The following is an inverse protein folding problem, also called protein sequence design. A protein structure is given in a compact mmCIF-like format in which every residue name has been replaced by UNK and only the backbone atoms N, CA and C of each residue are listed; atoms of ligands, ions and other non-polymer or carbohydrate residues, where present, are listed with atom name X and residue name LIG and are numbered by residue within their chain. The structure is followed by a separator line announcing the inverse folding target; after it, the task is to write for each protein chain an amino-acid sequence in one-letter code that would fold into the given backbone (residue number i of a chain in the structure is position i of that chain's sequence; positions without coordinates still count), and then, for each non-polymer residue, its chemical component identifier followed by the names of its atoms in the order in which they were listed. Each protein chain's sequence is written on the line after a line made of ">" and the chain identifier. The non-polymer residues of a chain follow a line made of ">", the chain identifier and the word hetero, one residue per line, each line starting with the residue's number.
data_IF_861813177880
#
_entry.id   IF_861813177880
#
_cell.length_a   1.000
_cell.length_b   1.000
_cell.length_c   1.000
_cell.angle_alpha   90.00
_cell.angle_beta   90.00
_cell.angle_gamma   90.00
#
_symmetry.space_group_name_H-M   'P 1'
#
loop_
_entity.id
_entity.type
_entity.pdbx_description
1 polymer ?
#
# COMPACT_ATOMS: atom_id res chain seq x y z
N UNK A 1 9.68 -5.21 -3.16
CA UNK A 1 8.93 -7.27 -3.03
C UNK A 1 8.70 -7.53 -4.76
N UNK A 2 9.19 -7.41 -5.62
CA UNK A 2 9.30 -7.52 -6.86
C UNK A 2 9.92 -9.20 -6.58
N UNK A 3 11.13 -9.22 -5.49
CA UNK A 3 11.64 -10.83 -5.18
C UNK A 3 10.37 -11.83 -4.46
N UNK A 4 9.79 -11.09 -3.68
CA UNK A 4 9.09 -12.00 -3.12
C UNK A 4 7.79 -12.32 -4.19
N UNK A 5 7.47 -11.50 -4.81
CA UNK A 5 6.40 -11.53 -5.78
C UNK A 5 6.86 -12.82 -6.67
N UNK A 6 8.25 -12.63 -7.87
CA UNK A 6 8.49 -14.00 -8.35
C UNK A 6 9.29 -14.78 -7.70
N UNK A 7 9.93 -15.38 -6.42
CA UNK A 7 10.23 -16.47 -5.37
C UNK A 7 9.62 -16.86 -4.83
N UNK A 8 8.48 -16.03 -4.30
CA UNK A 8 7.41 -16.52 -3.30
C UNK A 8 6.99 -18.19 -3.51
N UNK A 9 6.84 -18.29 -4.64
CA UNK A 9 5.97 -19.22 -4.89
C UNK A 9 7.36 -20.54 -4.91
N UNK A 10 8.55 -20.12 -5.04
CA UNK A 10 9.36 -21.49 -5.25
C UNK A 10 9.95 -21.72 -3.40
N UNK A 11 9.78 -20.27 -2.60
CA UNK A 11 10.43 -20.02 -1.23
C UNK A 11 9.07 -19.61 -0.14
N UNK A 12 8.76 -20.75 0.18
CA UNK A 12 7.34 -20.06 0.91
C UNK A 12 7.37 -19.12 1.96
N UNK A 13 8.41 -19.63 2.92
CA UNK A 13 9.23 -18.55 3.68
C UNK A 13 9.33 -17.11 3.84
N UNK A 14 9.24 -16.86 2.35
CA UNK A 14 9.39 -15.43 1.76
C UNK A 14 8.14 -14.48 1.17
N UNK A 15 7.47 -15.94 0.88
CA UNK A 15 5.98 -15.15 0.63
C UNK A 15 5.07 -14.17 1.49
N UNK A 16 4.19 -13.65 0.76
CA UNK A 16 3.02 -13.27 1.82
C UNK A 16 2.40 -14.12 2.34
N UNK A 17 1.67 -13.79 3.40
CA UNK A 17 0.23 -14.24 3.17
C UNK A 17 -1.02 -14.31 2.76
N UNK A 18 -1.94 -15.09 2.43
CA UNK A 18 -2.79 -14.76 1.11
C UNK A 18 -3.58 -13.71 1.31
N UNK A 19 -4.02 -13.99 2.89
CA UNK A 19 -5.16 -12.75 3.29
C UNK A 19 -5.20 -12.65 4.97
N UNK A 20 -5.29 -13.70 5.90
CA UNK A 20 -5.32 -13.63 7.20
C UNK A 20 -3.51 -14.57 7.85
N UNK A 21 -3.03 -13.66 8.46
CA UNK A 21 -1.97 -13.83 8.98
C UNK A 21 -0.78 -13.63 8.84
N UNK A 22 0.79 -13.52 9.54
CA UNK A 22 1.24 -12.57 9.25
C UNK A 22 2.82 -13.61 8.62
N UNK A 23 3.85 -13.04 7.80
CA UNK A 23 4.73 -13.67 7.53
C UNK A 23 5.98 -12.85 7.34
N UNK A 24 7.26 -13.32 7.56
CA UNK A 24 8.58 -12.58 7.68
C UNK A 24 8.42 -11.31 6.48
N UNK A 25 8.18 -11.59 5.32
CA UNK A 25 7.71 -10.48 4.36
C UNK A 25 6.73 -9.00 4.89
N UNK A 26 5.69 -9.90 5.73
CA UNK A 26 4.76 -8.78 5.66
C UNK A 26 5.44 -7.60 6.71
N UNK A 27 6.27 -8.01 7.63
CA UNK A 27 7.19 -6.78 8.58
C UNK A 27 8.17 -6.12 7.73
N UNK A 28 8.40 -6.26 6.13
CA UNK A 28 9.30 -5.10 5.45
C UNK A 28 9.00 -3.82 5.66
N UNK A 29 7.75 -3.95 5.28
CA UNK A 29 7.02 -2.31 4.68
C UNK A 29 7.32 -1.34 5.84
N UNK A 30 6.70 -1.87 7.34
CA UNK A 30 6.14 -1.04 8.08
C UNK A 30 7.56 -0.56 8.51
N UNK A 31 8.43 -1.67 8.82
CA UNK A 31 9.51 -1.36 9.55
C UNK A 31 10.50 -0.33 8.80
N UNK A 32 10.84 -0.21 7.20
CA UNK A 32 11.04 0.29 6.49
C UNK A 32 10.58 1.95 6.86
N UNK A 33 9.01 2.15 6.80
CA UNK A 33 8.80 3.19 6.59
C UNK A 33 8.87 3.81 8.14
N UNK A 34 8.91 3.34 8.84
CA UNK A 34 8.99 3.64 10.52
C UNK A 34 10.40 4.13 10.24
N UNK A 35 11.29 3.24 9.71
CA UNK A 35 13.37 3.75 9.73
C UNK A 35 13.16 5.29 8.90
N UNK A 36 12.04 5.53 7.87
CA UNK A 36 12.48 6.49 7.25
C UNK A 36 11.60 7.71 8.01
N UNK A 37 10.70 7.69 8.99
CA UNK A 37 10.29 8.13 9.96
C UNK A 37 11.14 8.93 10.76
N UNK A 38 12.17 7.87 11.47
CA UNK A 38 12.92 8.41 12.61
C UNK A 38 13.88 8.77 11.40
N UNK A 39 14.56 8.61 10.80
CA UNK A 39 15.39 9.65 9.46
C UNK A 39 14.87 11.27 9.59
N UNK A 40 13.91 11.07 9.39
CA UNK A 40 13.10 12.71 9.05
C UNK A 40 13.31 13.76 10.38
N UNK A 41 13.48 13.22 11.68
CA UNK A 41 13.16 13.69 12.96
C UNK A 41 14.44 14.34 13.02
N UNK A 42 15.97 13.17 12.69
CA UNK A 42 17.51 14.23 12.50
C UNK A 42 17.56 15.41 10.93
N UNK A 43 17.43 14.61 10.41
CA UNK A 43 17.35 15.71 8.94
C UNK A 43 16.71 16.87 9.42
N UNK A 44 15.78 17.23 9.73
CA UNK A 44 14.57 18.43 9.80
C UNK A 44 14.50 19.00 11.20
N UNK A 45 15.92 18.71 12.31
CA UNK A 45 15.65 19.16 13.47
C UNK A 45 16.09 20.98 13.64
N UNK A 46 16.60 21.25 12.78
CA UNK A 46 16.47 22.68 12.42
C UNK A 46 16.87 23.24 11.14
N UNK A 47 15.53 23.58 10.77
CA UNK A 47 14.91 24.05 9.48
C UNK A 47 15.06 25.02 9.67
N UNK A 48 16.16 25.95 8.80
CA UNK A 48 15.97 27.84 8.89
C UNK A 48 14.93 28.08 7.99
N UNK A 49 14.62 27.33 6.61
CA UNK A 49 14.14 27.79 5.87
C UNK A 49 12.63 26.75 5.30
N UNK A 50 11.21 26.65 6.46
CA UNK A 50 10.19 25.59 5.76
C UNK A 50 9.91 25.56 4.90
N UNK A 51 9.61 26.48 3.77
CA UNK A 51 9.60 26.24 2.49
C UNK A 51 9.98 26.06 1.92
N UNK A 52 11.94 26.15 1.72
CA UNK A 52 12.58 25.51 0.87
C UNK A 52 13.04 23.77 1.27
N UNK A 53 12.68 23.46 2.47
CA UNK A 53 12.92 22.11 3.01
C UNK A 53 11.76 21.57 2.75
N UNK A 54 9.93 22.34 2.51
CA UNK A 54 8.69 21.53 2.18
C UNK A 54 9.49 20.92 0.58
N UNK A 55 9.95 21.93 0.07
CA UNK A 55 9.96 21.97 -1.71
C UNK A 55 10.79 21.16 -1.98
N UNK A 56 11.86 20.42 -1.09
CA UNK A 56 13.03 19.53 -1.06
C UNK A 56 12.38 17.80 -1.16
N UNK A 57 11.43 18.23 0.21
CA UNK A 57 10.83 16.83 0.52
C UNK A 57 9.96 16.16 -0.82
N UNK A 58 8.84 17.01 -1.12
CA UNK A 58 7.89 17.28 -2.40
C UNK A 58 8.59 16.51 -3.31
N UNK A 59 10.02 16.95 -3.78
CA UNK A 59 10.52 17.31 -4.87
C UNK A 59 10.91 15.11 -4.97
N UNK A 60 11.91 14.92 -3.68
CA UNK A 60 11.82 13.68 -3.64
C UNK A 60 11.36 12.53 -3.55
N UNK A 61 9.67 13.04 -2.83
CA UNK A 61 8.00 12.47 -3.46
C UNK A 61 7.95 12.45 -4.57
N UNK A 62 7.89 13.19 -5.10
CA UNK A 62 7.83 13.29 -6.26
C UNK A 62 8.46 12.49 -7.62
N UNK A 63 10.17 12.62 -7.03
CA UNK A 63 11.03 11.15 -7.95
C UNK A 63 10.86 9.83 -7.26
N UNK A 64 10.44 9.54 -6.19
CA UNK A 64 10.20 8.25 -5.68
C UNK A 64 8.76 7.85 -6.27
N UNK A 65 7.96 9.09 -6.61
CA UNK A 65 6.69 8.83 -7.00
C UNK A 65 6.75 8.26 -8.71
N UNK A 66 7.51 9.19 -9.47
CA UNK A 66 7.66 8.96 -10.68
C UNK A 66 8.68 7.67 -11.28
N UNK A 67 9.70 7.32 -10.25
CA UNK A 67 10.32 5.87 -10.17
C UNK A 67 9.68 4.98 -10.35
N UNK A 68 8.52 4.96 -9.29
CA UNK A 68 7.59 3.58 -9.01
C UNK A 68 6.57 3.27 -10.21
N UNK A 69 6.25 4.57 -10.96
CA UNK A 69 5.22 4.78 -12.15
C UNK A 69 5.58 3.90 -13.02
N UNK A 70 7.52 3.99 -13.45
CA UNK A 70 8.19 3.83 -14.27
C UNK A 70 8.68 2.49 -14.19
N UNK A 71 9.01 2.07 -12.99
CA UNK A 71 8.76 0.19 -12.60
C UNK A 71 7.84 -0.07 -12.89
N UNK A 72 6.61 0.03 -12.18
CA UNK A 72 5.37 -0.68 -12.49
C UNK A 72 4.93 -0.57 -13.74
N UNK A 73 4.39 0.37 -14.32
CA UNK A 73 4.48 0.90 -15.74
C UNK A 73 4.49 -0.08 -16.58
N UNK A 74 5.10 -1.44 -16.69
CA UNK A 74 5.04 -2.13 -17.67
C UNK A 74 6.05 -2.29 -18.36
N UNK A 75 7.26 -1.32 -17.62
CA UNK A 75 8.22 -1.24 -19.20
C UNK A 75 8.77 -2.60 -19.62
N UNK A 76 9.00 -3.24 -18.23
CA UNK A 76 9.44 -4.62 -18.80
C UNK A 76 8.23 -5.64 -18.63
N UNK A 77 7.59 -5.64 -19.57
CA UNK A 77 6.76 -7.02 -20.07
C UNK A 77 7.48 -8.36 -19.96
N UNK A 78 7.00 -9.72 -19.15
CA UNK A 78 7.85 -10.11 -18.97
C UNK A 78 8.76 -10.97 -19.87
N UNK A 79 9.60 -11.92 -19.47
CA UNK A 79 10.76 -12.68 -20.19
C UNK A 79 9.99 -13.34 -21.21
N UNK A 80 8.69 -13.35 -21.68
CA UNK A 80 8.36 -13.85 -22.28
C UNK A 80 7.40 -13.40 -23.81
N UNK A 81 7.20 -12.37 -23.58
CA UNK A 81 6.45 -11.47 -24.53
C UNK A 81 7.71 -10.08 -24.69
N UNK A 82 7.91 -10.19 -25.82
CA UNK A 82 8.86 -8.95 -26.46
C UNK A 82 8.40 -7.69 -26.71
N UNK A 83 7.07 -7.64 -26.28
CA UNK A 83 6.05 -6.20 -26.55
C UNK A 83 7.11 -4.82 -26.01
N UNK A 84 7.41 -4.32 -26.23
CA UNK A 84 8.28 -2.85 -25.79
C UNK A 84 6.83 -1.92 -25.85
N UNK A 85 6.46 -1.40 -25.05
CA UNK A 85 5.74 -0.61 -24.62
C UNK A 85 4.64 -0.61 -23.43
N UNK A 86 4.19 0.37 -23.38
CA UNK A 86 3.00 1.12 -22.09
C UNK A 86 2.06 0.98 -22.21
N UNK A 87 1.18 0.00 -21.86
CA UNK A 87 -0.40 0.02 -21.89
C UNK A 87 -1.23 0.60 -20.71
N UNK A 88 -1.10 2.15 -21.27
CA UNK A 88 -1.42 3.06 -20.14
C UNK A 88 -2.88 2.60 -20.01
N UNK A 89 -4.08 1.33 -20.37
CA UNK A 89 -5.38 1.50 -20.00
C UNK A 89 -5.58 0.61 -19.01
N UNK A 90 -3.69 0.19 -18.23
CA UNK A 90 -3.60 -1.11 -17.65
C UNK A 90 -2.54 -0.67 -16.27
N UNK A 91 -1.73 0.76 -16.76
CA UNK A 91 -0.74 1.02 -15.78
C UNK A 91 -0.98 0.49 -14.10
N UNK A 92 -0.58 0.27 -13.34
CA UNK A 92 -0.88 0.26 -11.80
C UNK A 92 -0.05 1.70 -11.48
N UNK A 93 -1.52 2.69 -10.63
CA UNK A 93 -0.98 3.89 -10.40
C UNK A 93 -0.57 3.60 -8.74
N UNK A 94 -0.75 2.71 -8.11
CA UNK A 94 -0.62 2.74 -6.70
C UNK A 94 -0.09 1.39 -6.68
N UNK A 95 1.36 1.48 -5.62
CA UNK A 95 2.39 0.51 -5.28
C UNK A 95 3.54 0.95 -4.26
N UNK A 96 4.41 0.30 -3.55
CA UNK A 96 5.20 -0.18 -2.91
C UNK A 96 6.20 1.28 -2.55
N UNK A 97 6.96 2.32 -3.73
CA UNK A 97 7.37 3.67 -4.33
C UNK A 97 5.91 4.54 -3.49
N UNK A 98 5.49 3.92 -4.31
CA UNK A 98 4.23 5.59 -4.14
C UNK A 98 3.76 5.72 -2.80
N UNK A 99 3.73 4.91 -2.06
CA UNK A 99 3.43 4.49 -0.68
C UNK A 99 4.41 5.15 0.15
N UNK A 100 5.37 4.78 -0.21
CA UNK A 100 6.44 5.22 0.85
C UNK A 100 6.76 7.00 0.50
N UNK A 101 6.65 7.67 -0.40
CA UNK A 101 6.77 8.57 -1.34
C UNK A 101 5.30 9.28 -0.27
N UNK A 102 4.19 9.04 -0.32
CA UNK A 102 3.03 9.68 0.58
C UNK A 102 3.67 9.46 1.92
N UNK A 103 3.83 8.03 2.54
CA UNK A 103 4.46 8.21 3.86
C UNK A 103 5.39 9.05 4.34
N UNK A 104 5.85 9.61 3.69
CA UNK A 104 7.38 10.47 3.87
C UNK A 104 7.32 12.03 3.70
N UNK A 105 6.31 11.94 2.62
CA UNK A 105 5.99 13.32 2.72
C UNK A 105 4.95 14.70 3.48
N UNK A 106 4.03 13.39 4.01
CA UNK A 106 2.83 13.60 5.01
C UNK A 106 3.77 13.35 6.30
N UNK A 107 4.55 12.74 6.48
CA UNK A 107 5.50 13.05 8.15
C UNK A 107 6.51 13.66 7.57
N UNK A 108 7.27 14.51 6.63
CA UNK A 108 8.20 15.77 6.44
C UNK A 108 7.47 16.70 6.65
N UNK A 109 6.30 16.99 6.13
CA UNK A 109 5.37 18.11 6.16
C UNK A 109 4.98 18.02 7.68
N UNK A 110 4.65 16.95 8.13
CA UNK A 110 4.15 17.46 9.57
C UNK A 110 5.29 17.86 10.14
N UNK A 111 6.76 17.14 10.30
CA UNK A 111 7.86 17.88 11.15
C UNK A 111 8.24 19.44 10.98
N UNK A 112 8.13 19.50 9.44
CA UNK A 112 8.51 20.68 9.11
C UNK A 112 7.17 21.81 9.54
N UNK A 113 6.33 21.71 10.01
CA UNK A 113 5.20 22.72 9.78
C UNK A 113 4.68 22.80 11.45
N UNK A 114 4.54 21.46 11.93
CA UNK A 114 3.63 21.20 12.95
C UNK A 114 4.35 21.37 14.20
N UNK A 115 6.04 21.14 14.29
CA UNK A 115 7.01 21.20 15.02
C UNK A 115 7.13 22.74 15.67
N UNK A 116 6.72 22.40 16.84
CA UNK A 116 6.91 23.47 17.91
C UNK A 116 8.22 23.25 19.02
N UNK A 117 9.22 23.39 18.67
CA UNK A 117 10.33 22.78 19.95
C UNK A 117 10.97 24.13 20.07
N UNK A 118 10.42 24.74 21.78
CA UNK A 118 11.43 25.18 22.55
C UNK A 118 12.46 24.43 22.61
N UNK A 119 13.93 24.76 22.91
CA UNK A 119 15.09 24.04 23.67
C UNK A 119 15.25 23.98 24.79
N UNK A 120 14.40 23.96 25.67
CA UNK A 120 14.54 23.32 26.75
C UNK A 120 13.38 22.66 27.59
N UNK A 121 13.28 21.33 27.10
CA UNK A 121 12.52 19.86 27.38
C UNK A 121 13.51 18.76 28.35
N UNK A 122 13.51 19.38 29.51
CA UNK A 122 13.56 18.14 30.32
C UNK A 122 12.72 17.15 30.79
N UNK A 123 11.42 17.16 30.86
CA UNK A 123 10.43 16.67 31.45
C UNK A 123 9.58 15.83 30.07
N UNK A 124 8.96 14.36 30.08
CA UNK A 124 8.36 14.28 29.51
C UNK A 124 6.62 14.74 29.47
N UNK A 125 6.53 15.66 30.40
CA UNK A 125 4.93 16.00 30.01
C UNK A 125 5.60 17.06 28.82
N UNK A 126 6.61 17.60 28.71
CA UNK A 126 6.79 18.92 27.67
C UNK A 126 6.80 18.27 26.15
N UNK A 127 7.54 16.85 26.10
CA UNK A 127 7.03 16.40 25.01
C UNK A 127 5.97 15.76 24.07
N UNK A 128 4.86 15.26 24.77
CA UNK A 128 3.42 15.31 24.30
C UNK A 128 2.77 16.57 24.06
N UNK A 129 3.16 17.61 24.77
CA UNK A 129 2.69 18.87 24.59
C UNK A 129 3.45 19.54 23.41
N UNK A 130 4.77 19.55 22.72
CA UNK A 130 5.43 19.89 22.25
C UNK A 130 4.96 19.03 20.66
N UNK A 131 4.86 18.19 20.69
CA UNK A 131 4.42 17.16 19.60
C UNK A 131 2.78 16.78 19.45
N UNK A 132 1.86 17.31 20.36
CA UNK A 132 0.59 17.20 20.36
C UNK A 132 -0.30 17.14 19.40
N UNK A 133 -0.24 18.09 18.04
CA UNK A 133 -0.13 18.36 16.81
C UNK A 133 0.18 17.04 15.93
N UNK A 134 1.24 16.23 16.31
CA UNK A 134 1.62 14.73 15.35
C UNK A 134 0.68 13.94 16.09
N UNK A 135 0.43 13.79 17.01
CA UNK A 135 -0.50 13.08 17.65
C UNK A 135 -2.40 13.00 17.32
N UNK A 136 -2.24 14.34 17.10
CA UNK A 136 -3.87 14.72 16.61
C UNK A 136 -3.68 14.30 15.19
N UNK A 137 -2.36 14.65 14.20
CA UNK A 137 -2.47 13.91 12.72
C UNK A 137 -3.08 12.64 12.80
N UNK A 138 -2.03 11.61 13.62
CA UNK A 138 -1.95 10.56 13.64
C UNK A 138 -3.13 9.82 13.89
N UNK A 139 -3.80 10.46 15.28
CA UNK A 139 -5.37 9.93 16.00
C UNK A 139 -6.51 10.33 14.72
N UNK A 140 -6.52 11.35 13.90
CA UNK A 140 -6.97 11.96 12.88
C UNK A 140 -6.99 10.76 11.87
N UNK A 141 -6.03 10.11 11.26
CA UNK A 141 -5.90 9.25 9.93
C UNK A 141 -5.90 8.23 10.05
N UNK A 142 -5.77 7.62 11.80
CA UNK A 142 -6.18 6.54 11.90
C UNK A 142 -7.74 6.36 12.21
N UNK A 143 -8.45 7.67 12.60
CA UNK A 143 -9.35 7.90 12.79
C UNK A 143 -10.54 7.32 11.08
N UNK A 144 -10.08 8.07 10.53
CA UNK A 144 -10.50 8.21 9.16
C UNK A 144 -9.97 7.39 8.63
N UNK A 145 -9.08 6.19 8.37
CA UNK A 145 -9.31 4.99 8.12
C UNK A 145 -10.02 3.93 8.40
N UNK A 146 -9.90 4.07 10.15
CA UNK A 146 -11.20 3.15 10.25
C UNK A 146 -12.68 3.28 10.30
N UNK A 147 -12.88 4.72 9.93
CA UNK A 147 -14.28 4.98 9.41
C UNK A 147 -14.73 4.63 8.02
N UNK A 148 -13.47 4.72 7.19
CA UNK A 148 -13.67 4.46 5.97
C UNK A 148 -13.94 2.91 5.29
N UNK A 149 -12.96 2.26 6.70
CA UNK A 149 -12.93 0.60 6.70
C UNK A 149 -14.17 0.51 7.12
N UNK A 150 -14.91 0.52 8.09
CA UNK A 150 -16.29 -0.10 8.71
C UNK A 150 -17.56 0.13 7.85
N UNK A 151 -17.34 2.57 8.18
CA UNK A 151 -18.48 2.33 7.82
C UNK A 151 -18.88 2.52 6.03
N UNK A 152 -18.49 2.32 5.67
CA UNK A 152 -18.80 1.85 4.01
C UNK A 152 -19.46 1.10 3.87
N UNK A 153 -20.31 1.33 2.98
CA UNK A 153 -20.86 0.02 1.83
C UNK A 153 -20.26 -0.86 0.90
N UNK A 154 -20.28 -1.73 1.24
CA UNK A 154 -19.85 -1.93 -0.07
C UNK A 154 -21.38 -3.52 -1.51
N UNK A 155 -21.13 -2.57 -2.17
CA UNK A 155 -22.06 -2.96 -3.11
C UNK A 155 -21.73 -4.20 -4.06
N UNK A 156 -22.57 -5.04 -4.51
CA UNK A 156 -22.13 -5.78 -5.62
C UNK A 156 -21.60 -5.43 -6.76
N UNK A 157 -20.48 -6.01 -7.34
CA UNK A 157 -19.81 -5.48 -8.91
C UNK A 157 -19.39 -6.73 -9.39
N UNK A 158 -19.08 -6.57 -10.49
CA UNK A 158 -18.32 -7.25 -11.67
C UNK A 158 -16.90 -6.85 -12.21
N UNK A 159 -16.36 -8.01 -12.86
CA UNK A 159 -15.15 -7.50 -13.37
C UNK A 159 -14.88 -8.53 -14.21
N UNK A 160 -14.25 -8.45 -15.42
CA UNK A 160 -13.91 -8.99 -16.60
C UNK A 160 -12.73 -9.89 -16.39
N UNK A 161 -12.67 -11.33 -16.60
CA UNK A 161 -11.23 -12.35 -17.02
C UNK A 161 -11.56 -13.01 -18.36
N UNK A 162 -9.70 -12.74 -18.96
CA UNK A 162 -9.65 -13.06 -20.04
C UNK A 162 -9.38 -14.70 -19.82
N UNK A 163 -10.50 -15.58 -20.41
CA UNK A 163 -9.90 -16.63 -20.61
C UNK A 163 -9.07 -17.05 -21.37
N UNK A 164 -7.76 -18.26 -21.12
CA UNK A 164 -7.00 -18.57 -21.86
C UNK A 164 -7.32 -20.21 -22.01
N UNK A 165 -7.77 -20.59 -22.91
CA UNK A 165 -8.65 -21.82 -23.39
C UNK A 165 -7.02 -22.54 -23.96
N UNK A 166 -6.36 -23.49 -23.95
CA UNK A 166 -5.18 -24.25 -24.16
C UNK A 166 -5.03 -25.01 -25.75
N UNK A 167 -6.40 -24.79 -26.12
CA UNK A 167 -6.24 -25.27 -27.54
C UNK A 167 -6.35 -24.35 -28.94
N UNK A 168 -6.43 -23.04 -28.70
CA UNK A 168 -6.73 -22.16 -29.63
C UNK A 168 -5.63 -20.91 -29.81
N UNK A 169 -4.53 -21.36 -30.90
CA UNK A 169 -3.39 -20.72 -30.91
C UNK A 169 -3.99 -19.88 -32.40
N UNK A 170 -5.17 -19.87 -32.13
CA UNK A 170 -6.13 -18.66 -32.87
C UNK A 170 -7.44 -17.81 -32.10
N UNK A 171 -6.95 -16.92 -31.85
CA UNK A 171 -7.70 -15.42 -32.20
C UNK A 171 -8.80 -14.96 -31.88
N UNK A 172 -9.87 -16.41 -30.71
CA UNK A 172 -10.54 -15.64 -29.84
C UNK A 172 -10.95 -15.48 -28.46
N UNK A 173 -9.98 -14.47 -27.90
CA UNK A 173 -9.84 -14.48 -26.64
C UNK A 173 -11.47 -14.08 -26.05
N UNK A 174 -12.16 -15.10 -25.47
CA UNK A 174 -13.16 -14.29 -24.49
C UNK A 174 -13.31 -14.33 -23.26
N UNK A 175 -13.59 -13.15 -22.83
CA UNK A 175 -13.86 -12.60 -21.72
C UNK A 175 -15.42 -13.35 -21.03
N UNK A 176 -14.86 -13.71 -19.61
CA UNK A 176 -16.16 -13.62 -18.98
C UNK A 176 -16.25 -12.78 -17.88
N UNK A 177 -17.47 -12.47 -17.93
CA UNK A 177 -17.86 -11.59 -17.13
C UNK A 177 -18.14 -11.98 -15.41
N UNK A 178 -17.20 -12.15 -14.43
CA UNK A 178 -17.90 -13.04 -12.87
C UNK A 178 -18.34 -11.55 -12.13
N UNK A 179 -19.70 -12.03 -11.86
CA UNK A 179 -20.15 -11.31 -10.53
C UNK A 179 -19.87 -11.46 -9.02
N UNK A 180 -19.37 -10.68 -8.10
CA UNK A 180 -19.25 -10.79 -6.96
C UNK A 180 -20.03 -9.93 -6.10
N UNK A 181 -21.26 -10.83 -5.12
CA UNK A 181 -22.45 -10.70 -3.90
C UNK A 181 -21.75 -10.10 -3.03
N UNK A 182 -21.40 -8.95 -2.39
CA UNK A 182 -21.47 -8.52 -1.38
C UNK A 182 -22.30 -8.19 -0.45
N UNK A 183 -22.68 -7.24 -0.69
CA UNK A 183 -24.11 -6.39 -0.05
C UNK A 183 -23.73 -6.22 1.32
N UNK A 184 -22.36 -5.68 2.12
CA UNK A 184 -21.96 -5.72 3.41
C UNK A 184 -21.60 -4.12 3.60
N UNK A 185 -21.79 -4.63 5.20
CA UNK A 185 -20.22 -2.88 5.67
C UNK A 185 -19.91 -3.98 6.81
N UNK A 186 -18.04 -3.24 6.73
CA UNK A 186 -17.18 -3.18 7.54
C UNK A 186 -17.05 -5.52 7.28
N UNK A 187 -17.47 -5.60 6.67
CA UNK A 187 -16.78 -6.56 6.07
C UNK A 187 -14.64 -6.68 5.88
N UNK A 188 -13.99 -7.51 6.64
CA UNK A 188 -12.58 -7.29 6.05
C UNK A 188 -11.91 -8.34 4.98
N UNK A 189 -13.02 -9.18 4.75
CA UNK A 189 -12.73 -10.55 3.83
C UNK A 189 -12.71 -10.11 2.51
N UNK A 190 -11.75 -10.90 1.56
CA UNK A 190 -11.38 -10.82 0.10
C UNK A 190 -12.66 -10.28 -0.88
N UNK A 191 -12.03 -9.72 -0.95
CA UNK A 191 -13.09 -8.71 -2.65
C UNK A 191 -14.65 -7.82 -2.30
N UNK A 192 -14.83 -8.04 -0.72
CA UNK A 192 -16.14 -7.23 -0.25
C UNK A 192 -15.59 -5.99 0.74
N UNK A 193 -13.97 -5.76 1.07
CA UNK A 193 -13.95 -4.87 1.92
C UNK A 193 -13.74 -3.62 1.30
N UNK A 194 -14.19 -2.75 1.97
CA UNK A 194 -14.05 -1.21 1.50
C UNK A 194 -12.62 -0.70 0.87
N UNK A 195 -11.74 -1.22 1.44
CA UNK A 195 -10.41 -0.58 0.94
C UNK A 195 -10.21 -0.91 -0.54
N UNK A 196 -10.82 -2.21 -1.06
CA UNK A 196 -10.75 -2.82 -2.34
C UNK A 196 -11.97 -2.13 -3.41
N UNK A 197 -13.01 -1.55 -2.85
CA UNK A 197 -14.39 -0.79 -3.00
C UNK A 197 -13.78 0.41 -3.28
N UNK A 198 -13.20 1.31 -2.82
CA UNK A 198 -12.24 2.90 -2.72
C UNK A 198 -11.33 2.63 -3.89
N UNK A 199 -10.87 1.35 -4.24
CA UNK A 199 -9.61 1.50 -5.07
C UNK A 199 -9.55 1.23 -6.47
N UNK A 200 -11.16 0.39 -6.32
CA UNK A 200 -12.00 0.12 -7.75
C UNK A 200 -12.86 1.43 -7.95
N UNK A 201 -13.31 1.97 -7.08
CA UNK A 201 -14.01 3.47 -7.81
C UNK A 201 -12.71 4.56 -8.34
N UNK A 202 -12.10 4.99 -7.37
CA UNK A 202 -10.88 5.77 -7.77
C UNK A 202 -9.71 5.73 -8.59
N UNK A 203 -9.06 4.04 -8.39
CA UNK A 203 -7.88 4.04 -9.71
C UNK A 203 -8.35 2.92 -10.88
N UNK A 204 -10.20 2.63 -11.06
CA UNK A 204 -10.57 1.85 -11.83
C UNK A 204 -9.79 0.30 -11.48
N UNK A 205 -10.76 -0.58 -12.09
CA UNK A 205 -10.49 -1.87 -12.25
C UNK A 205 -9.06 -2.10 -12.64
N UNK A 206 -8.97 -2.07 -14.23
CA UNK A 206 -8.15 -2.11 -15.07
C UNK A 206 -6.97 -1.36 -14.57
N UNK A 207 -6.54 -0.54 -13.54
CA UNK A 207 -4.93 -0.21 -12.76
C UNK A 207 -4.88 -1.12 -11.70
N UNK A 208 -5.96 -1.80 -11.43
CA UNK A 208 -5.70 -2.87 -9.92
C UNK A 208 -4.64 -4.39 -10.52
N UNK A 209 -4.05 -4.56 -8.99
CA UNK A 209 -3.08 -5.46 -9.49
C UNK A 209 -3.66 -6.98 -9.56
N UNK A 210 -3.80 -7.58 -11.17
CA UNK A 210 -4.35 -8.67 -11.35
C UNK A 210 -3.41 -10.14 -10.88
N UNK A 211 -2.71 -10.15 -10.02
CA UNK A 211 -2.20 -11.56 -9.60
C UNK A 211 -2.30 -10.86 -8.13
N UNK A 212 -4.01 -10.80 -7.25
CA UNK A 212 -4.28 -10.49 -6.20
C UNK A 212 -3.39 -11.73 -5.32
N UNK A 213 -3.92 -11.21 -4.33
CA UNK A 213 -3.27 -12.61 -3.22
C UNK A 213 -4.12 -14.04 -3.12
N UNK A 214 -5.57 -13.25 -3.35
CA UNK A 214 -7.24 -13.95 -3.37
C UNK A 214 -6.53 -15.16 -3.98
N UNK A 215 -5.83 -15.64 -5.34
CA UNK A 215 -5.45 -16.91 -5.61
C UNK A 215 -4.77 -17.81 -5.05
N UNK A 216 -3.74 -17.17 -3.80
CA UNK A 216 -2.70 -17.94 -3.06
C UNK A 216 -4.07 -18.77 -2.13
N UNK A 217 -5.04 -18.47 -1.69
CA UNK A 217 -5.91 -18.74 -0.47
C UNK A 217 -6.06 -20.00 -0.93
N UNK A 218 -6.27 -21.16 0.36
CA UNK A 218 -6.65 -22.75 -0.25
C UNK A 218 -7.95 -22.80 -0.58
N UNK A 219 -8.97 -21.86 -0.54
CA UNK A 219 -10.12 -21.84 -1.13
C UNK A 219 -10.18 -21.89 -2.78
N UNK A 220 -8.91 -21.29 -2.90
CA UNK A 220 -9.01 -20.87 -4.70
C UNK A 220 -7.82 -21.78 -5.33
N UNK A 221 -7.37 -22.91 -4.29
CA UNK A 221 -6.62 -23.17 -4.80
C UNK A 221 -7.11 -24.94 -4.87
N UNK A 222 -7.27 -25.22 -6.29
CA UNK A 222 -7.32 -26.84 -6.81
C UNK A 222 -6.86 -27.55 -5.39
N UNK A 223 -7.67 -28.69 -5.12
CA UNK A 223 -6.75 -29.55 -4.25
C UNK A 223 -6.51 -30.92 -5.54
N UNK A 224 -7.39 -30.64 -6.30
CA UNK A 224 -7.59 -31.96 -7.31
C UNK A 224 -6.78 -31.08 -8.42
N UNK A 225 -5.72 -31.86 -9.39
CA UNK A 225 -5.33 -31.24 -10.67
C UNK A 225 -6.12 -31.39 -11.73
N UNK A 226 -6.29 -30.46 -12.72
CA UNK A 226 -7.08 -30.05 -13.67
C UNK A 226 -8.76 -30.31 -13.69
N UNK A 227 -9.02 -28.62 -14.50
CA UNK A 227 -10.21 -28.68 -14.96
C UNK A 227 -11.19 -26.95 -13.99
N UNK A 228 -11.53 -26.46 -14.65
CA UNK A 228 -12.17 -25.17 -13.91
C UNK A 228 -13.62 -25.89 -13.12
N UNK A 229 -13.29 -25.90 -12.09
CA UNK A 229 -14.73 -26.46 -11.22
C UNK A 229 -15.45 -25.26 -10.88
N UNK A 230 -16.71 -25.69 -11.22
CA UNK A 230 -17.68 -24.45 -11.05
C UNK A 230 -18.10 -24.21 -9.50
N UNK A 231 -17.22 -24.94 -8.75
CA UNK A 231 -17.51 -24.70 -7.37
C UNK A 231 -16.57 -23.32 -6.48
N UNK A 232 -15.73 -22.61 -7.57
CA UNK A 232 -14.55 -22.25 -7.11
C UNK A 232 -15.58 -20.08 -6.80
N UNK A 233 -15.11 -19.81 -5.32
CA UNK A 233 -16.04 -18.72 -5.56
C UNK A 233 -15.52 -17.45 -6.70
N UNK A 234 -16.42 -16.33 -7.03
CA UNK A 234 -16.07 -15.99 -8.22
C UNK A 234 -15.22 -15.01 -7.91
N UNK A 235 -15.17 -14.61 -6.95
CA UNK A 235 -13.66 -13.58 -6.81
C UNK A 235 -12.41 -14.12 -6.50
N UNK A 236 -12.18 -15.64 -6.62
CA UNK A 236 -10.72 -16.09 -6.57
C UNK A 236 -9.59 -15.19 -7.86
N UNK A 237 -10.37 -14.94 -8.49
CA UNK A 237 -9.34 -13.99 -9.88
C UNK A 237 -9.82 -12.75 -9.39
N UNK A 238 -10.27 -12.21 -8.63
CA UNK A 238 -10.50 -10.21 -8.78
C UNK A 238 -9.53 -9.90 -8.67
N UNK A 239 -9.45 -8.78 -9.33
CA UNK A 239 -8.30 -8.11 -9.22
C UNK A 239 -8.16 -7.02 -7.55
N UNK A 240 -7.04 -6.58 -6.80
CA UNK A 240 -7.03 -6.58 -5.73
C UNK A 240 -5.63 -5.88 -5.52
N UNK A 241 -5.84 -4.46 -5.10
CA UNK A 241 -4.35 -3.76 -4.78
C UNK A 241 -3.89 -3.64 -3.35
N UNK A 242 -3.02 -4.32 -2.51
CA UNK A 242 -2.67 -4.09 -0.85
C UNK A 242 -2.07 -2.72 -1.13
N UNK A 243 -1.42 -2.16 -1.93
CA UNK A 243 -0.63 -1.07 -1.99
C UNK A 243 -1.88 0.00 -2.53
N UNK A 244 -2.88 -0.42 -2.48
CA UNK A 244 -4.48 0.93 -2.85
C UNK A 244 -4.11 2.30 -1.84
N UNK A 245 -5.55 3.02 -2.06
CA UNK A 245 -5.43 4.54 -1.90
C UNK A 245 -5.64 4.25 0.09
N UNK A 246 -6.10 3.41 0.74
CA UNK A 246 -6.78 3.16 2.22
C UNK A 246 -5.70 2.92 2.99
N UNK A 247 -4.72 1.73 2.36
CA UNK A 247 -3.62 1.71 2.81
C UNK A 247 -2.60 2.87 3.52
N UNK A 248 -2.40 3.87 2.53
CA UNK A 248 -1.61 5.00 2.15
C UNK A 248 -1.62 5.88 3.58
N UNK A 249 -2.97 5.72 3.87
CA UNK A 249 -3.20 6.75 5.44
C UNK A 249 -2.33 6.12 6.59
N UNK A 250 -2.27 4.77 6.47
CA UNK A 250 -1.36 3.76 7.87
C UNK A 250 -0.36 4.05 7.01
N UNK A 251 0.72 3.87 5.96
CA UNK A 251 1.84 4.40 5.98
C UNK A 251 2.16 5.82 6.84
N UNK A 252 1.55 6.45 6.20
CA UNK A 252 1.83 8.10 6.72
C UNK A 252 1.65 7.76 8.38
N UNK A 253 0.63 7.02 8.72
CA UNK A 253 0.87 6.83 10.61
C UNK A 253 2.02 6.01 10.58
N UNK A 254 2.46 4.96 10.00
CA UNK A 254 3.63 5.06 10.54
C UNK A 254 4.87 5.32 10.31
N UNK A 255 5.13 6.13 8.92
CA UNK A 255 6.14 7.18 9.43
C UNK A 255 5.95 8.23 10.37
N UNK A 256 4.84 8.68 10.80
CA UNK A 256 4.50 9.84 11.86
C UNK A 256 4.82 8.95 13.07
N UNK A 257 4.65 7.66 13.40
CA UNK A 257 5.29 7.16 14.26
C UNK A 257 6.99 6.60 14.84
N UNK A 258 7.41 6.82 13.70
CA UNK A 258 8.54 6.87 13.17
C UNK A 258 9.41 8.21 13.45
N UNK A 259 8.93 9.05 13.26
CA UNK A 259 9.09 10.21 13.63
C UNK A 259 9.00 10.56 14.78
N UNK A 260 8.37 10.00 15.60
CA UNK A 260 8.16 10.46 17.41
C UNK A 260 9.00 9.28 18.03
N UNK A 261 9.44 8.55 17.72
CA UNK A 261 10.35 7.79 18.26
C UNK A 261 11.96 8.29 17.94
N UNK A 262 12.37 9.06 16.51
CA UNK A 262 13.18 9.81 16.70
C UNK A 262 13.34 10.88 17.63
N UNK A 263 12.11 11.73 17.81
CA UNK A 263 12.34 12.62 18.38
C UNK A 263 12.62 12.37 19.74
N UNK A 264 12.29 10.98 20.25
CA UNK A 264 12.73 10.36 22.20
C UNK A 264 14.30 10.19 21.78
N UNK A 265 14.60 9.57 20.65
CA UNK A 265 15.99 9.11 20.71
C UNK A 265 17.01 10.51 20.45
N UNK A 266 16.36 11.27 19.62
CA UNK A 266 17.29 12.82 19.90
C UNK A 266 17.75 13.16 20.98
N UNK A 267 16.67 13.15 21.92
CA UNK A 267 16.25 13.91 22.93
C UNK A 267 17.49 13.16 24.02
N UNK A 268 17.74 11.30 23.93
CA UNK A 268 18.29 10.74 24.71
C UNK A 268 19.45 10.77 24.67
N UNK A 269 19.98 11.10 23.77
CA UNK A 269 21.60 11.29 23.04
C UNK A 269 21.74 12.68 23.51
N UNK A 270 21.41 13.75 23.77
CA UNK A 270 21.08 15.29 24.39
C UNK A 270 21.25 15.32 25.73
N UNK A 271 21.15 13.89 26.77
CA UNK A 271 20.94 14.29 27.98
C UNK A 271 22.16 13.64 28.36
N UNK A 272 23.32 14.23 29.05
CA UNK A 272 24.40 13.26 29.52
C UNK A 272 24.58 13.18 31.04
#
# INVERSE_FOLDING_TARGET
>A
MIFVDYAGSVFPFVAHSPWHGVRLADFVTPFFLFIAGISLSLVYKKTSNKLRATQQAVLRALELFLLGILLQGGYFHGVNSLSFGIDVEKIRWSGILQRIAVGYVVAAVCEIWLSNTPRNAGHVGVFFRNYFLHWIVLVSLSGIYLGLLYGLYVPDWQFEVQQANLSDFYKNSTYIIKKVTCGVRGDLGPACNSAGMIDRYVLGIEHLYKKSAYRNLKVCQNTDGGGFSDNLPSWCQAPFDPEGILGSFMTAVTCILGLQYGHILVQLEVIP
#
